data_IF_700429836684
#
_entry.id   IF_700429836684
#
_cell.length_a   1.000
_cell.length_b   1.000
_cell.length_c   1.000
_cell.angle_alpha   90.00
_cell.angle_beta   90.00
_cell.angle_gamma   90.00
#
_symmetry.space_group_name_H-M   'P 1'
#
loop_
_entity.id
_entity.type
_entity.pdbx_description
1 polymer ?
#
# COMPACT_ATOMS: atom_id res chain seq x y z
N UNK A 1 -8.10 -52.48 3.48
CA UNK A 1 -7.64 -52.22 1.91
C UNK A 1 -6.57 -50.83 1.86
N UNK A 2 -4.90 -50.75 2.16
CA UNK A 2 -4.27 -49.45 2.11
C UNK A 2 -3.60 -48.85 0.89
N UNK A 3 -4.36 -48.11 0.28
CA UNK A 3 -3.81 -47.85 -1.15
C UNK A 3 -2.27 -47.52 -1.59
N UNK A 4 -1.51 -48.32 -2.23
CA UNK A 4 -0.21 -48.21 -2.66
C UNK A 4 0.69 -46.82 -2.43
N UNK A 5 1.68 -46.26 -1.87
CA UNK A 5 2.68 -45.84 -1.76
C UNK A 5 3.02 -44.52 -3.31
N UNK A 6 2.41 -45.27 -4.55
CA UNK A 6 2.48 -45.19 -5.65
C UNK A 6 2.46 -43.39 -5.83
N UNK A 7 1.24 -42.58 -5.22
CA UNK A 7 0.85 -41.61 -5.36
C UNK A 7 1.90 -40.64 -4.74
N UNK A 8 2.81 -41.08 -3.90
CA UNK A 8 3.78 -40.12 -3.59
C UNK A 8 4.38 -39.16 -4.02
N UNK A 9 5.04 -39.75 -5.68
CA UNK A 9 6.15 -38.97 -6.49
C UNK A 9 5.17 -37.77 -7.08
N UNK A 10 3.67 -38.40 -7.50
CA UNK A 10 2.51 -37.49 -7.73
C UNK A 10 2.64 -36.34 -6.91
N UNK A 11 1.93 -36.27 -5.95
CA UNK A 11 2.20 -35.41 -4.52
C UNK A 11 3.04 -34.39 -4.68
N UNK A 12 4.44 -34.70 -4.80
CA UNK A 12 5.69 -34.40 -4.47
C UNK A 12 5.89 -33.18 -5.80
N UNK A 13 5.91 -34.16 -7.09
CA UNK A 13 5.63 -32.72 -8.28
C UNK A 13 4.30 -31.85 -8.37
N UNK A 14 3.24 -31.96 -7.54
CA UNK A 14 2.29 -31.12 -7.82
C UNK A 14 2.72 -30.23 -6.75
N UNK A 15 3.00 -30.49 -5.32
CA UNK A 15 3.85 -29.74 -3.86
C UNK A 15 4.60 -28.92 -4.79
N UNK A 16 5.61 -29.14 -5.27
CA UNK A 16 6.75 -28.59 -6.09
C UNK A 16 6.34 -27.65 -6.78
N UNK A 17 5.48 -27.71 -7.74
CA UNK A 17 4.67 -27.04 -8.88
C UNK A 17 3.88 -25.48 -7.98
N UNK A 18 3.30 -25.91 -6.97
CA UNK A 18 2.15 -25.05 -6.46
C UNK A 18 3.40 -23.92 -5.37
N UNK A 19 3.76 -24.46 -4.72
CA UNK A 19 5.48 -24.42 -4.40
C UNK A 19 6.11 -22.75 -5.47
N UNK A 20 6.48 -23.30 -6.54
CA UNK A 20 7.13 -22.51 -7.58
C UNK A 20 5.97 -21.57 -8.30
N UNK A 21 5.29 -21.88 -8.34
CA UNK A 21 4.19 -20.99 -9.12
C UNK A 21 3.66 -19.79 -7.84
N UNK A 22 3.60 -20.29 -6.62
CA UNK A 22 3.32 -19.07 -5.36
C UNK A 22 4.59 -18.52 -5.68
N UNK A 23 5.80 -18.90 -5.55
CA UNK A 23 6.79 -18.08 -5.15
C UNK A 23 6.98 -17.15 -6.48
N UNK A 24 6.60 -17.07 -7.63
CA UNK A 24 6.59 -16.10 -9.03
C UNK A 24 5.94 -15.22 -8.76
N UNK A 25 4.17 -15.38 -7.35
CA UNK A 25 3.11 -14.07 -7.45
C UNK A 25 3.90 -13.49 -6.17
N UNK A 26 4.49 -13.65 -5.02
CA UNK A 26 5.09 -13.22 -4.11
C UNK A 26 5.63 -12.11 -4.85
N UNK A 27 6.54 -11.87 -6.19
CA UNK A 27 7.25 -10.63 -6.09
C UNK A 27 6.54 -9.16 -6.24
N UNK A 28 5.25 -8.96 -6.04
CA UNK A 28 4.09 -7.90 -6.30
C UNK A 28 4.70 -7.32 -7.56
N UNK A 29 4.17 -6.20 -7.16
CA UNK A 29 4.81 -4.74 -8.05
C UNK A 29 5.87 -4.10 -7.56
N UNK A 30 6.90 -5.03 -7.11
CA UNK A 30 7.80 -3.96 -6.50
C UNK A 30 8.79 -3.42 -7.09
N UNK A 31 8.25 -3.52 -8.64
CA UNK A 31 8.99 -2.95 -9.68
C UNK A 31 8.12 -1.71 -10.48
N UNK A 32 7.41 -1.65 -9.72
CA UNK A 32 5.94 -0.62 -10.88
C UNK A 32 6.10 0.89 -10.45
N UNK A 33 7.50 1.20 -9.69
CA UNK A 33 7.66 2.21 -8.88
C UNK A 33 9.03 2.93 -9.10
N UNK A 34 9.25 4.00 -8.91
CA UNK A 34 10.55 5.34 -9.14
C UNK A 34 11.35 4.35 -8.21
N UNK A 35 12.44 4.77 -8.50
CA UNK A 35 13.78 4.25 -7.48
C UNK A 35 13.70 4.76 -6.78
N UNK A 36 14.37 4.78 -5.15
CA UNK A 36 14.77 5.36 -4.07
C UNK A 36 15.35 6.78 -4.09
N UNK A 37 15.92 6.52 -4.96
CA UNK A 37 16.73 7.85 -5.16
C UNK A 37 15.76 8.84 -6.32
N UNK A 38 15.17 8.78 -7.12
CA UNK A 38 14.34 9.42 -7.83
C UNK A 38 13.06 10.15 -7.24
N UNK A 39 13.07 9.95 -5.96
CA UNK A 39 12.51 10.44 -5.03
C UNK A 39 12.30 12.12 -4.94
N UNK A 40 13.55 12.16 -4.55
CA UNK A 40 14.00 13.54 -4.51
C UNK A 40 13.49 14.49 -5.66
N UNK A 41 13.91 14.40 -7.31
CA UNK A 41 13.47 14.57 -8.36
C UNK A 41 12.29 14.50 -8.48
N UNK A 42 11.58 13.50 -8.41
CA UNK A 42 10.24 13.47 -8.70
C UNK A 42 9.23 14.05 -7.61
N UNK A 43 9.22 14.27 -6.45
CA UNK A 43 8.60 15.07 -5.55
C UNK A 43 8.82 16.50 -5.57
N UNK A 44 8.39 16.83 -5.98
CA UNK A 44 7.78 18.75 -6.29
C UNK A 44 7.54 19.44 -4.81
N UNK A 45 7.51 20.00 -4.84
CA UNK A 45 6.98 20.59 -3.38
C UNK A 45 5.33 21.40 -3.47
N UNK A 46 5.32 21.15 -4.86
CA UNK A 46 3.45 21.66 -5.24
C UNK A 46 2.85 20.06 -4.64
N UNK A 47 3.64 19.08 -5.03
CA UNK A 47 2.63 17.54 -4.21
C UNK A 47 2.84 17.45 -3.30
N UNK A 48 2.94 18.19 -2.16
CA UNK A 48 3.01 18.04 -0.11
C UNK A 48 1.86 18.16 -0.57
N UNK A 49 1.30 16.79 0.74
CA UNK A 49 -0.39 17.24 1.03
C UNK A 49 -0.59 18.14 2.29
N UNK A 50 -1.38 19.16 1.76
CA UNK A 50 -1.66 20.40 2.50
C UNK A 50 -1.23 21.34 1.78
N UNK A 51 -0.42 21.50 0.41
CA UNK A 51 0.67 22.30 -0.27
C UNK A 51 0.00 23.99 0.19
N UNK A 52 -1.28 23.79 -0.14
CA UNK A 52 -1.59 25.24 -0.30
C UNK A 52 -2.79 25.50 0.93
N UNK A 53 -2.34 26.45 1.66
CA UNK A 53 -3.49 26.69 2.97
C UNK A 53 -5.09 26.84 2.65
N UNK A 54 -5.22 27.43 1.09
CA UNK A 54 -6.25 27.37 0.74
C UNK A 54 -7.03 26.00 0.51
N UNK A 55 -6.48 25.05 -0.15
CA UNK A 55 -7.13 23.64 -0.82
C UNK A 55 -7.48 23.05 1.09
N UNK A 56 -6.40 23.12 1.93
CA UNK A 56 -6.97 23.24 3.40
C UNK A 56 -8.08 23.38 4.09
N UNK A 57 -8.22 24.84 3.57
CA UNK A 57 -9.44 25.51 3.85
C UNK A 57 -11.00 24.99 3.46
N UNK A 58 -10.86 24.88 2.02
CA UNK A 58 -11.76 24.55 1.47
C UNK A 58 -12.19 23.20 1.56
N UNK A 59 -11.15 22.16 1.45
CA UNK A 59 -11.35 21.02 2.39
C UNK A 59 -12.32 20.49 3.82
N UNK A 60 -11.47 21.90 4.69
CA UNK A 60 -12.08 21.37 5.97
C UNK A 60 -13.31 22.13 5.94
N UNK A 61 -13.68 23.45 5.10
CA UNK A 61 -15.33 23.78 5.32
C UNK A 61 -16.04 22.98 4.55
N UNK A 62 -15.75 22.18 3.57
CA UNK A 62 -16.62 21.03 3.07
C UNK A 62 -17.22 19.86 3.80
N UNK A 63 -15.97 19.45 4.47
CA UNK A 63 -15.61 18.05 5.36
C UNK A 63 -16.76 18.92 6.69
N UNK A 64 -16.72 19.76 7.45
CA UNK A 64 -17.13 20.14 8.56
C UNK A 64 -19.28 20.69 7.56
N UNK A 65 -19.45 21.36 6.93
CA UNK A 65 -20.62 21.33 6.19
C UNK A 65 -20.96 20.06 5.90
N UNK A 66 -20.55 18.70 5.76
CA UNK A 66 -21.54 17.81 5.38
C UNK A 66 -21.22 16.78 6.84
N UNK A 67 -20.49 16.81 7.42
CA UNK A 67 -20.75 15.89 8.67
C UNK A 67 -20.88 16.49 10.10
N UNK A 68 -21.82 17.76 9.62
CA UNK A 68 -21.80 18.57 10.94
C UNK A 68 -20.88 18.58 12.18
N UNK A 69 -19.94 18.68 12.00
CA UNK A 69 -18.49 18.29 13.10
C UNK A 69 -17.95 19.66 13.67
N UNK A 70 -17.44 19.72 14.25
CA UNK A 70 -16.85 20.98 14.64
C UNK A 70 -15.65 20.30 15.38
N UNK A 71 -14.52 20.70 15.39
CA UNK A 71 -13.39 20.56 15.85
C UNK A 71 -12.24 20.32 14.27
N UNK A 72 -10.94 20.67 14.40
CA UNK A 72 -9.69 20.45 13.49
C UNK A 72 -9.67 18.84 13.06
N UNK A 73 -8.79 18.90 12.19
CA UNK A 73 -8.86 17.36 11.52
C UNK A 73 -7.16 16.94 12.44
N UNK A 74 -7.04 16.61 13.45
CA UNK A 74 -5.73 16.01 14.44
C UNK A 74 -6.00 14.61 13.71
N UNK A 75 -5.84 14.10 12.44
CA UNK A 75 -5.73 13.00 11.95
C UNK A 75 -5.50 13.36 10.13
N UNK A 76 -3.75 13.37 10.63
CA UNK A 76 -3.34 13.70 9.15
C UNK A 76 -2.01 14.05 8.29
N UNK A 77 -1.60 13.95 9.93
CA UNK A 77 0.54 13.87 9.09
C UNK A 77 1.15 12.83 9.33
N UNK A 78 1.62 12.26 8.39
CA UNK A 78 2.88 10.83 8.52
C UNK A 78 4.23 11.36 8.78
N UNK A 79 3.86 12.40 10.09
CA UNK A 79 4.90 12.48 11.05
C UNK A 79 4.93 11.78 12.45
N UNK A 80 6.02 11.89 13.01
CA UNK A 80 6.14 11.03 14.46
C UNK A 80 5.59 11.72 15.54
N UNK A 81 4.06 11.48 15.50
CA UNK A 81 3.44 12.72 16.50
C UNK A 81 3.86 13.23 17.61
N UNK A 82 4.32 14.50 17.81
CA UNK A 82 4.81 15.12 18.91
C UNK A 82 4.98 16.38 18.21
N UNK A 83 4.31 17.76 18.21
CA UNK A 83 3.05 18.24 19.19
C UNK A 83 2.44 18.93 18.10
#
# INVERSE_FOLDING_TARGET
MNRPRADRPRRAVVAAALILAAGALAGGCARLGVQPWERDLLSETSMRVGGEGIDIMIDDHIYFSKEASSGGRGVGGGGCGCN
#
